data_IF_416224372049
#
_entry.id   IF_416224372049
#
_cell.length_a   1.000
_cell.length_b   1.000
_cell.length_c   1.000
_cell.angle_alpha   90.00
_cell.angle_beta   90.00
_cell.angle_gamma   90.00
#
_symmetry.space_group_name_H-M   'P 1'
#
loop_
_entity.id
_entity.type
_entity.pdbx_description
1 polymer ?
#
# COMPACT_ATOMS: atom_id res chain seq x y z
N UNK A 1 5.15 -15.49 47.44
CA UNK A 1 5.70 -16.09 46.30
C UNK A 1 4.62 -15.29 45.33
N UNK A 2 3.30 -15.76 45.56
CA UNK A 2 2.04 -15.91 44.27
C UNK A 2 1.68 -14.70 44.09
N UNK A 3 2.48 -13.59 44.81
CA UNK A 3 1.77 -12.12 44.38
C UNK A 3 3.16 -11.48 43.65
N UNK A 4 4.35 -11.98 43.72
CA UNK A 4 5.39 -11.72 42.64
C UNK A 4 5.26 -12.25 41.67
N UNK A 5 4.72 -13.55 41.23
CA UNK A 5 5.03 -13.57 39.92
C UNK A 5 3.41 -12.99 39.24
N UNK A 6 2.53 -12.40 39.73
CA UNK A 6 1.28 -11.89 39.29
C UNK A 6 2.24 -10.21 38.37
N UNK A 7 3.09 -9.93 39.68
CA UNK A 7 3.45 -8.77 39.36
C UNK A 7 4.24 -8.50 38.97
N UNK A 8 5.37 -9.20 37.98
CA UNK A 8 6.30 -9.71 37.18
C UNK A 8 5.16 -10.06 35.72
N UNK A 9 4.12 -10.58 35.93
CA UNK A 9 3.75 -10.73 34.72
C UNK A 9 3.00 -9.52 34.20
N UNK A 10 2.30 -8.78 35.07
CA UNK A 10 2.09 -7.01 34.49
C UNK A 10 2.74 -6.33 34.05
N UNK A 11 4.03 -6.87 34.56
CA UNK A 11 5.35 -5.65 34.17
C UNK A 11 5.57 -6.38 32.56
N UNK A 12 5.39 -7.34 31.89
CA UNK A 12 5.54 -7.78 30.57
C UNK A 12 4.92 -7.49 29.25
N UNK A 13 3.33 -7.23 30.06
CA UNK A 13 2.23 -6.79 29.60
C UNK A 13 2.47 -5.14 29.21
N UNK A 14 2.96 -4.37 27.70
CA UNK A 14 3.66 -3.45 27.69
C UNK A 14 2.59 -3.12 26.92
N UNK A 15 1.51 -1.66 26.60
CA UNK A 15 0.93 -1.38 25.90
C UNK A 15 1.41 -0.82 24.65
N UNK A 16 1.32 -1.62 23.27
CA UNK A 16 1.28 -1.16 22.30
C UNK A 16 1.45 0.23 21.30
N UNK A 17 2.61 1.09 21.21
CA UNK A 17 2.02 2.30 21.00
C UNK A 17 1.97 2.48 19.08
N UNK A 18 0.51 2.82 18.72
CA UNK A 18 0.77 3.33 17.68
C UNK A 18 1.83 4.15 17.26
N UNK A 19 3.05 4.15 16.27
CA UNK A 19 3.37 5.57 15.88
C UNK A 19 2.82 6.23 14.32
N UNK A 20 2.95 7.34 13.96
CA UNK A 20 3.14 7.67 12.86
C UNK A 20 4.29 7.95 12.35
N UNK A 21 4.45 6.84 11.32
CA UNK A 21 5.28 7.30 10.12
C UNK A 21 5.40 8.12 8.87
N UNK A 22 6.04 9.13 8.44
CA UNK A 22 6.13 9.60 7.24
C UNK A 22 6.62 9.04 6.29
N UNK A 23 5.77 8.50 5.20
CA UNK A 23 6.40 8.07 3.89
C UNK A 23 6.18 9.23 3.02
N UNK A 24 7.44 9.21 2.35
CA UNK A 24 7.62 9.64 0.84
C UNK A 24 6.72 9.72 0.03
N UNK A 25 5.55 9.92 -0.66
CA UNK A 25 4.35 9.41 -1.56
C UNK A 25 4.77 10.69 -2.52
N UNK A 26 4.61 10.00 -4.16
CA UNK A 26 4.60 11.21 -4.86
C UNK A 26 3.16 10.88 -5.82
N UNK A 27 2.68 12.42 -5.96
CA UNK A 27 1.68 12.58 -6.40
C UNK A 27 1.64 13.40 -7.70
N UNK A 28 0.89 13.49 -8.67
CA UNK A 28 0.50 14.33 -9.36
C UNK A 28 -1.25 13.95 -10.23
N UNK A 29 -1.05 14.86 -11.50
CA UNK A 29 -2.50 14.39 -12.45
C UNK A 29 -2.22 12.76 -12.52
N UNK A 30 -3.33 12.27 -12.68
CA UNK A 30 -3.48 11.03 -13.04
C UNK A 30 -2.82 10.26 -14.40
N UNK A 31 -3.52 11.57 -15.35
CA UNK A 31 -3.00 11.21 -16.64
C UNK A 31 -1.33 11.19 -16.69
N UNK A 32 -0.78 12.23 -16.21
CA UNK A 32 0.85 11.95 -16.16
C UNK A 32 1.55 10.97 -15.18
N UNK A 33 0.90 10.66 -14.27
CA UNK A 33 1.47 9.34 -13.50
C UNK A 33 0.87 8.02 -13.85
N UNK A 34 -0.47 8.06 -14.80
CA UNK A 34 -0.70 6.91 -15.48
C UNK A 34 0.39 6.38 -16.28
N UNK A 35 0.44 7.73 -17.23
CA UNK A 35 0.93 7.39 -18.42
C UNK A 35 2.92 6.81 -18.80
N UNK A 36 3.30 7.96 -17.10
CA UNK A 36 4.90 6.95 -16.50
C UNK A 36 4.61 5.64 -16.45
N UNK A 37 3.70 5.03 -16.07
CA UNK A 37 3.49 3.70 -15.38
C UNK A 37 3.52 3.01 -16.83
N UNK A 38 2.66 3.12 -17.73
CA UNK A 38 2.24 2.47 -18.72
C UNK A 38 3.40 2.59 -19.66
N UNK A 39 3.72 3.84 -20.38
CA UNK A 39 5.20 4.10 -21.64
C UNK A 39 6.26 3.53 -20.86
N UNK A 40 7.24 4.23 -20.00
CA UNK A 40 8.10 4.27 -19.13
C UNK A 40 8.40 2.93 -18.70
N UNK A 41 7.99 2.07 -18.19
CA UNK A 41 7.45 1.18 -17.02
C UNK A 41 6.72 0.21 -17.58
N UNK A 42 6.06 0.12 -18.81
CA UNK A 42 5.16 -0.74 -19.37
C UNK A 42 4.55 -2.09 -18.70
N UNK A 43 4.21 -1.15 -17.49
CA UNK A 43 3.32 -2.19 -16.74
C UNK A 43 1.56 -2.05 -17.05
N UNK A 44 1.10 -2.94 -16.95
CA UNK A 44 -0.36 -3.11 -16.88
C UNK A 44 -1.18 -3.10 -15.88
N UNK A 45 -2.52 -2.69 -15.46
CA UNK A 45 -2.82 -2.75 -14.90
C UNK A 45 -3.66 -4.52 -14.14
N UNK A 46 -3.65 -4.67 -13.39
CA UNK A 46 -3.45 -5.94 -12.40
C UNK A 46 -4.87 -6.06 -11.86
N UNK A 47 -4.94 -4.98 -10.91
CA UNK A 47 -5.95 -5.18 -10.00
C UNK A 47 -6.63 -3.63 -9.71
N UNK A 48 -7.57 -3.56 -9.32
CA UNK A 48 -8.34 -2.09 -9.23
C UNK A 48 -9.29 -1.86 -7.98
N UNK A 49 -9.70 -1.67 -7.20
CA UNK A 49 -10.48 -1.65 -6.03
C UNK A 49 -11.34 -0.26 -5.91
N UNK A 50 -12.30 -0.01 -5.38
CA UNK A 50 -12.62 1.16 -4.96
C UNK A 50 -12.54 0.96 -2.93
N UNK A 51 -12.46 2.04 -2.77
CA UNK A 51 -11.98 2.36 -1.31
C UNK A 51 -11.99 3.66 -0.39
N UNK A 52 -12.29 3.99 0.75
CA UNK A 52 -12.43 5.39 1.54
C UNK A 52 -11.03 5.40 2.19
N UNK A 53 -10.40 6.17 1.60
CA UNK A 53 -9.24 6.11 2.70
C UNK A 53 -9.68 7.35 4.34
N UNK A 54 -9.39 7.38 5.37
CA UNK A 54 -9.67 7.97 6.43
C UNK A 54 -9.55 9.19 6.50
N UNK A 55 -10.43 10.18 6.32
CA UNK A 55 -10.72 12.01 6.44
C UNK A 55 -10.61 12.20 4.90
N UNK A 56 -11.11 11.02 4.26
CA UNK A 56 -11.14 11.74 2.76
C UNK A 56 -12.57 11.70 2.49
N UNK A 57 -12.59 13.00 1.76
CA UNK A 57 -14.08 13.28 1.30
C UNK A 57 -14.35 12.33 0.08
N UNK A 58 -14.17 11.79 -0.58
CA UNK A 58 -14.79 11.02 -2.06
C UNK A 58 -13.89 9.45 -1.57
N UNK A 59 -14.34 8.18 -2.59
CA UNK A 59 -14.07 7.19 -3.22
C UNK A 59 -12.37 7.52 -4.06
N UNK A 60 -12.00 6.82 -3.22
CA UNK A 60 -10.39 6.43 -3.95
C UNK A 60 -10.42 5.01 -4.45
N UNK A 61 -9.70 5.00 -5.60
CA UNK A 61 -9.45 3.56 -6.16
C UNK A 61 -7.49 3.07 -6.06
N UNK A 62 -7.90 2.06 -5.82
CA UNK A 62 -6.81 1.41 -5.56
C UNK A 62 -6.48 0.83 -6.54
N UNK A 63 -4.76 0.79 -7.21
CA UNK A 63 -4.52 -0.22 -8.28
C UNK A 63 -3.56 -0.51 -8.25
N UNK A 64 -3.14 -2.10 -8.85
CA UNK A 64 -2.03 -2.25 -8.85
C UNK A 64 -1.52 -2.06 -10.57
N UNK A 65 -0.41 -2.10 -10.79
CA UNK A 65 0.01 -2.19 -11.92
C UNK A 65 1.65 -3.09 -12.20
N UNK A 66 1.09 -4.04 -13.51
CA UNK A 66 2.68 -5.10 -13.24
C UNK A 66 3.00 -5.63 -14.67
N UNK A 67 4.68 -5.30 -14.47
CA UNK A 67 5.27 -6.06 -15.87
C UNK A 67 5.45 -7.42 -15.94
N UNK A 68 4.65 -7.82 -16.65
CA UNK A 68 4.82 -9.89 -16.28
C UNK A 68 6.60 -9.91 -16.47
N UNK A 69 7.10 -9.57 -17.60
CA UNK A 69 8.17 -9.79 -18.03
C UNK A 69 9.90 -9.47 -17.29
N UNK A 70 9.25 -7.92 -17.02
CA UNK A 70 10.62 -7.57 -15.89
C UNK A 70 10.00 -7.48 -14.44
N UNK A 71 9.03 -7.74 -14.16
CA UNK A 71 8.65 -8.31 -12.53
C UNK A 71 8.59 -6.86 -11.86
N UNK A 72 8.50 -5.79 -12.49
CA UNK A 72 8.19 -4.40 -11.93
C UNK A 72 6.67 -4.32 -11.35
N UNK A 73 6.61 -3.48 -10.69
CA UNK A 73 5.13 -3.32 -10.08
C UNK A 73 4.84 -1.80 -9.42
N UNK A 74 3.88 -0.92 -9.27
CA UNK A 74 3.80 0.24 -9.25
C UNK A 74 2.04 -0.17 -8.27
N UNK A 75 2.04 0.58 -7.08
CA UNK A 75 0.77 0.72 -5.92
C UNK A 75 0.35 2.03 -6.26
N UNK A 76 -0.57 2.43 -7.17
CA UNK A 76 -1.39 3.68 -7.01
C UNK A 76 -2.36 4.20 -6.55
N UNK A 77 -3.07 4.98 -6.02
CA UNK A 77 -4.05 5.29 -5.51
C UNK A 77 -4.72 6.27 -6.11
N UNK A 78 -5.76 6.19 -6.95
CA UNK A 78 -5.99 7.69 -7.49
C UNK A 78 -7.70 7.92 -7.44
N UNK A 79 -7.54 9.12 -6.85
CA UNK A 79 -8.75 10.22 -6.93
C UNK A 79 -9.15 10.76 -8.00
N UNK A 80 -10.38 10.16 -8.74
CA UNK A 80 -10.89 10.57 -9.85
C UNK A 80 -11.65 12.31 -9.90
N UNK A 81 -12.12 12.34 -8.73
CA UNK A 81 -12.76 13.96 -8.68
C UNK A 81 -11.95 15.15 -8.71
N UNK A 82 -10.50 14.86 -8.14
CA UNK A 82 -9.70 15.44 -8.04
C UNK A 82 -8.62 14.99 -9.44
N UNK A 83 -8.95 14.36 -10.13
CA UNK A 83 -7.96 13.76 -11.51
C UNK A 83 -6.15 13.86 -10.73
N UNK A 84 -6.12 13.23 -9.96
CA UNK A 84 -4.95 12.94 -8.48
C UNK A 84 -4.38 11.68 -8.55
N UNK A 85 -2.98 11.08 -9.05
CA UNK A 85 -2.93 9.72 -8.75
C UNK A 85 -1.54 10.20 -7.90
N UNK A 86 -1.44 8.95 -6.61
CA UNK A 86 -0.28 9.27 -5.91
C UNK A 86 0.17 7.40 -6.06
N UNK A 87 1.42 7.68 -5.72
CA UNK A 87 2.81 5.93 -6.34
C UNK A 87 2.45 6.11 -4.71
N UNK A 88 2.26 5.11 -4.66
CA UNK A 88 2.55 4.47 -2.91
C UNK A 88 3.44 3.79 -2.48
N UNK A 89 3.99 3.00 -3.27
CA UNK A 89 4.90 2.02 -3.82
C UNK A 89 5.51 1.04 -4.86
N UNK A 90 6.39 0.64 -4.90
CA UNK A 90 7.09 0.33 -6.53
C UNK A 90 7.90 -0.75 -6.01
N UNK A 91 8.35 -1.45 -7.32
CA UNK A 91 9.14 -2.53 -6.85
C UNK A 91 9.88 -3.30 -7.92
N UNK A 92 10.77 -3.83 -7.94
CA UNK A 92 11.69 -4.99 -8.85
C UNK A 92 11.15 -6.27 -8.92
N UNK A 93 10.73 -7.08 -7.98
CA UNK A 93 9.87 -8.01 -8.17
C UNK A 93 8.71 -8.70 -7.46
N UNK A 94 7.90 -9.30 -8.24
CA UNK A 94 6.58 -9.71 -7.52
C UNK A 94 6.67 -11.47 -7.45
N UNK A 95 5.63 -11.79 -6.70
CA UNK A 95 5.66 -13.16 -6.77
C UNK A 95 4.14 -13.74 -6.80
N UNK A 96 3.49 -14.75 -7.17
CA UNK A 96 2.31 -15.04 -6.64
C UNK A 96 1.88 -15.65 -5.78
N UNK A 97 1.08 -15.96 -5.05
CA UNK A 97 0.94 -17.28 -3.87
C UNK A 97 -0.31 -17.91 -4.58
N UNK A 98 -0.69 -18.86 -4.39
CA UNK A 98 -1.76 -19.46 -4.60
C UNK A 98 -2.62 -19.77 -2.77
N UNK A 99 -4.20 -19.32 -3.38
CA UNK A 99 -4.80 -19.18 -2.13
C UNK A 99 -4.26 -20.51 -0.92
N UNK A 100 -4.00 -19.65 0.37
CA UNK A 100 -3.48 -21.13 1.49
C UNK A 100 -2.34 -20.89 1.61
N UNK A 101 -0.97 -20.59 0.98
CA UNK A 101 0.14 -20.52 0.61
C UNK A 101 0.47 -19.88 1.69
N UNK A 102 1.54 -19.83 2.26
CA UNK A 102 2.40 -19.21 3.27
C UNK A 102 3.48 -18.29 2.88
N UNK A 103 3.66 -17.34 3.49
CA UNK A 103 5.17 -16.49 3.02
C UNK A 103 6.31 -16.75 3.98
#
# INVERSE_FOLDING_TARGET
MKYVLVALFMLIVLPVKAETVTMPIRCGSSQEVLEIVKQRYQEELLFLSEGIAAGNKGPLYNSLWVNYETKTWSFIVINKKDQTACLFASGKVFQFFEPGESI
#
